data_IF_343636001153
#
_entry.id   IF_343636001153
#
_cell.length_a   1.000
_cell.length_b   1.000
_cell.length_c   1.000
_cell.angle_alpha   90.00
_cell.angle_beta   90.00
_cell.angle_gamma   90.00
#
_symmetry.space_group_name_H-M   'P 1'
#
loop_
_entity.id
_entity.type
_entity.pdbx_description
1 polymer ?
#
# COMPACT_ATOMS: atom_id res chain seq x y z
N UNK A 1 -12.53 11.15 14.47
CA UNK A 1 -11.52 11.66 13.36
C UNK A 1 -9.98 11.09 13.49
N UNK A 2 -9.39 11.61 14.83
CA UNK A 2 -7.88 11.39 15.24
C UNK A 2 -6.98 9.75 15.19
N UNK A 3 -7.92 8.97 15.50
CA UNK A 3 -7.62 7.46 15.35
C UNK A 3 -7.60 6.58 13.84
N UNK A 4 -8.53 6.84 13.27
CA UNK A 4 -8.46 7.05 11.39
C UNK A 4 -7.26 7.33 10.58
N UNK A 5 -7.23 8.76 11.10
CA UNK A 5 -6.12 9.63 10.68
C UNK A 5 -4.63 8.86 10.80
N UNK A 6 -4.31 8.68 12.64
CA UNK A 6 -3.43 7.87 12.50
C UNK A 6 -2.60 6.82 12.11
N UNK A 7 -4.00 5.81 11.89
CA UNK A 7 -3.85 4.45 11.37
C UNK A 7 -3.61 4.80 9.95
N UNK A 8 -4.14 5.30 9.04
CA UNK A 8 -3.88 5.98 7.62
C UNK A 8 -2.36 6.30 7.64
N UNK A 9 -1.82 7.28 8.84
CA UNK A 9 -0.40 7.33 8.36
C UNK A 9 0.66 6.77 8.52
N UNK A 10 0.50 5.94 9.52
CA UNK A 10 0.76 4.98 10.14
C UNK A 10 1.55 3.57 9.14
N UNK A 11 0.37 2.98 8.16
CA UNK A 11 0.33 2.60 7.24
C UNK A 11 0.63 2.65 5.93
N UNK A 12 0.86 3.85 5.62
CA UNK A 12 1.41 4.70 4.58
C UNK A 12 2.78 4.97 5.14
N UNK A 13 3.49 5.33 5.86
CA UNK A 13 5.06 5.11 6.46
C UNK A 13 5.51 3.93 6.13
N UNK A 14 4.55 2.68 6.80
CA UNK A 14 5.06 1.35 7.09
C UNK A 14 5.46 1.06 5.61
N UNK A 15 4.46 0.70 4.72
CA UNK A 15 4.21 0.12 3.44
C UNK A 15 4.96 1.30 2.06
N UNK A 16 5.45 2.81 2.47
CA UNK A 16 5.95 3.42 1.90
C UNK A 16 5.65 4.01 0.71
N UNK A 17 4.19 4.13 0.99
CA UNK A 17 2.86 4.95 -0.11
C UNK A 17 3.60 6.71 -0.03
N UNK A 18 4.04 7.04 -1.49
CA UNK A 18 4.67 8.12 -1.42
C UNK A 18 3.39 8.95 -2.10
N UNK A 19 2.99 9.75 -1.21
CA UNK A 19 1.54 10.98 -1.02
C UNK A 19 2.04 11.72 -0.36
N UNK A 20 1.23 13.27 -0.39
CA UNK A 20 1.46 14.35 -0.13
C UNK A 20 0.83 14.39 1.05
N UNK A 21 -0.29 14.10 1.09
CA UNK A 21 -1.25 13.63 2.04
C UNK A 21 -2.44 12.51 2.67
N UNK A 22 -2.63 11.59 3.49
CA UNK A 22 -2.98 11.02 3.71
C UNK A 22 -4.90 11.27 3.18
N UNK A 23 -4.81 12.30 2.97
CA UNK A 23 -6.05 13.30 2.40
C UNK A 23 -6.43 12.87 0.58
N UNK A 24 -5.30 12.73 -0.07
CA UNK A 24 -4.92 12.91 -1.44
C UNK A 24 -5.75 11.51 -1.87
N UNK A 25 -6.76 12.12 -2.87
CA UNK A 25 -7.34 11.32 -3.38
C UNK A 25 -6.71 10.14 -3.91
N UNK A 26 -6.95 8.68 -3.61
CA UNK A 26 -5.91 7.66 -3.99
C UNK A 26 -5.41 7.39 -5.66
N UNK A 27 -6.99 7.79 -6.76
CA UNK A 27 -6.13 7.78 -7.98
C UNK A 27 -5.35 8.83 -9.08
N UNK A 28 -5.49 9.69 -7.86
CA UNK A 28 -4.35 11.07 -8.52
C UNK A 28 -2.50 10.05 -8.02
N UNK A 29 -2.29 9.11 -6.94
CA UNK A 29 -0.81 8.22 -6.92
C UNK A 29 -0.66 7.36 -8.46
N UNK A 30 0.82 7.14 -8.46
CA UNK A 30 1.08 6.54 -9.74
C UNK A 30 0.63 4.54 -9.21
N UNK A 31 0.75 3.87 -10.26
CA UNK A 31 -0.05 2.69 -9.63
C UNK A 31 0.70 2.14 -8.73
N UNK A 32 1.86 1.90 -8.93
CA UNK A 32 2.55 1.66 -7.64
C UNK A 32 2.10 2.24 -6.21
N UNK A 33 2.19 3.05 -6.33
CA UNK A 33 1.09 3.62 -4.69
C UNK A 33 0.11 3.27 -4.59
N UNK A 34 -0.90 3.45 -5.83
CA UNK A 34 -2.33 2.67 -5.72
C UNK A 34 -2.15 1.34 -4.88
N UNK A 35 -1.68 0.57 -5.39
CA UNK A 35 -1.10 -0.67 -5.01
C UNK A 35 -0.86 -1.04 -3.41
N UNK A 36 -0.05 -0.37 -3.14
CA UNK A 36 0.54 0.32 -2.11
C UNK A 36 -0.82 0.53 -0.86
N UNK A 37 -1.35 1.29 -1.36
CA UNK A 37 -2.92 1.73 -0.50
C UNK A 37 -3.64 0.53 -0.65
N UNK A 38 -3.78 -0.25 -1.36
CA UNK A 38 -4.37 -1.44 -1.50
C UNK A 38 -3.88 -2.45 -0.43
N UNK A 39 -2.66 -2.37 -0.46
CA UNK A 39 -2.28 -3.33 0.15
C UNK A 39 -2.64 -3.34 1.80
N UNK A 40 -1.99 -1.87 2.12
CA UNK A 40 -2.34 -0.64 3.24
C UNK A 40 -3.20 -1.57 4.00
N UNK A 41 -4.33 -1.48 2.93
CA UNK A 41 -6.03 -1.44 3.65
C UNK A 41 -6.18 -3.39 3.81
N UNK A 42 -5.47 -3.97 3.67
CA UNK A 42 -5.47 -5.62 4.04
C UNK A 42 -4.67 -5.25 5.11
N UNK A 43 -3.54 -5.34 5.15
CA UNK A 43 -2.28 -5.62 5.90
C UNK A 43 -2.81 -4.98 7.28
N UNK A 44 -3.64 -3.64 7.50
CA UNK A 44 -3.64 -3.26 8.97
C UNK A 44 -5.02 -3.43 9.15
N UNK A 45 -5.75 -4.68 8.69
CA UNK A 45 -6.58 -5.55 9.13
C UNK A 45 -5.83 -6.73 10.02
N UNK A 46 -4.79 -7.25 10.00
CA UNK A 46 -3.98 -7.62 10.68
C UNK A 46 -4.99 -9.48 10.46
N UNK A 47 -4.94 -9.64 9.14
CA UNK A 47 -5.23 -11.03 8.35
C UNK A 47 -4.27 -11.98 8.74
N UNK A 48 -4.74 -13.34 8.81
CA UNK A 48 -3.91 -14.84 9.53
C UNK A 48 -3.65 -14.97 7.73
N UNK A 49 -4.08 -14.52 6.66
CA UNK A 49 -3.69 -14.99 5.66
C UNK A 49 -4.04 -14.21 4.73
N UNK A 50 -3.48 -13.80 3.65
CA UNK A 50 -3.73 -12.42 2.53
C UNK A 50 -3.23 -13.32 1.13
N UNK A 51 -4.06 -13.68 0.39
CA UNK A 51 -3.98 -14.02 -1.38
C UNK A 51 -3.90 -12.97 -2.13
N UNK A 52 -2.43 -12.60 -3.25
CA UNK A 52 -2.80 -11.73 -3.91
C UNK A 52 -2.48 -12.06 -5.37
N UNK A 53 -3.80 -12.27 -5.84
CA UNK A 53 -3.27 -12.48 -7.01
C UNK A 53 -3.09 -11.47 -8.23
N UNK A 54 -2.39 -11.40 -9.21
CA UNK A 54 -1.80 -10.50 -10.04
C UNK A 54 -1.07 -9.15 -9.43
N UNK A 55 -0.33 -9.52 -8.22
CA UNK A 55 -0.71 -8.32 -7.03
C UNK A 55 0.24 -6.78 -8.18
N UNK A 56 1.01 -7.15 -8.97
CA UNK A 56 1.74 -6.18 -10.29
C UNK A 56 1.29 -5.63 -11.42
N UNK A 57 0.25 -6.28 -11.58
CA UNK A 57 -0.80 -5.47 -12.99
C UNK A 57 -1.05 -3.97 -12.90
N UNK A 58 -0.37 -3.43 -14.32
CA UNK A 58 -0.48 -2.28 -14.20
C UNK A 58 -0.09 -1.17 -13.87
N UNK A 59 1.69 -1.98 -13.54
CA UNK A 59 2.77 -0.88 -12.86
C UNK A 59 3.81 -1.30 -13.65
N UNK A 60 4.57 -0.09 -13.72
CA UNK A 60 5.78 -0.15 -14.64
C UNK A 60 6.62 -1.59 -13.64
N UNK A 61 7.62 -1.24 -15.01
CA UNK A 61 8.78 -2.43 -14.11
C UNK A 61 9.85 -2.14 -12.73
N UNK A 62 10.14 -0.80 -13.00
CA UNK A 62 10.40 -0.22 -11.44
C UNK A 62 10.11 0.06 -10.54
N UNK A 63 8.44 -0.07 -10.22
CA UNK A 63 7.88 -0.23 -9.48
C UNK A 63 7.01 -1.42 -9.17
N UNK A 64 7.18 -2.71 -10.16
CA UNK A 64 7.19 -3.91 -9.68
C UNK A 64 8.32 -4.41 -8.40
N UNK A 65 8.96 -3.94 -8.51
CA UNK A 65 10.00 -4.87 -7.65
C UNK A 65 9.81 -4.29 -5.98
N UNK A 66 9.69 -2.56 -5.65
CA UNK A 66 9.27 -1.90 -4.54
C UNK A 66 7.98 -3.18 -4.26
N UNK A 67 6.39 -3.75 -4.97
CA UNK A 67 5.54 -4.39 -4.46
C UNK A 67 6.05 -5.74 -3.94
N UNK A 68 6.64 -6.44 -4.78
CA UNK A 68 7.61 -7.65 -4.53
C UNK A 68 8.77 -7.40 -3.25
N UNK A 69 9.34 -5.98 -2.99
CA UNK A 69 10.01 -6.38 -1.98
C UNK A 69 9.19 -6.17 -0.49
N UNK A 70 8.28 -5.52 -0.45
CA UNK A 70 6.87 -4.64 0.54
C UNK A 70 6.20 -6.57 0.76
N UNK A 71 6.20 -7.62 0.00
CA UNK A 71 5.53 -8.67 -0.18
C UNK A 71 6.38 -9.56 0.82
N UNK A 72 7.32 -9.43 0.69
CA UNK A 72 8.34 -10.28 1.07
C UNK A 72 8.73 -9.86 2.54
N UNK A 73 8.79 -8.44 3.22
CA UNK A 73 8.60 -7.79 4.34
C UNK A 73 7.37 -8.51 5.02
N UNK A 74 6.06 -8.57 4.58
CA UNK A 74 5.47 -9.21 5.07
C UNK A 74 5.16 -10.86 5.24
N UNK A 75 6.32 -11.26 5.12
CA UNK A 75 6.43 -13.09 5.53
C UNK A 75 7.37 -13.30 6.14
#
# INVERSE_FOLDING_TARGET
>A
SNKLNSFADELSKKLGVKTQSIHEPASSLSGGNQQKVVIAKWVGKKPSIIIMDEPTRGIDIGAKRDIYDLMNELT
#
